data_IF_787288692430
#
_entry.id   IF_787288692430
#
_cell.length_a   1.000
_cell.length_b   1.000
_cell.length_c   1.000
_cell.angle_alpha   90.00
_cell.angle_beta   90.00
_cell.angle_gamma   90.00
#
_symmetry.space_group_name_H-M   'P 1'
#
loop_
_entity.id
_entity.type
_entity.pdbx_description
1 polymer ?
#
# COMPACT_ATOMS: atom_id res chain seq x y z
N UNK A 1 -78.66 31.28 -52.79
CA UNK A 1 -77.68 32.83 -52.26
C UNK A 1 -76.63 31.44 -51.61
N UNK A 2 -75.41 31.49 -52.57
CA UNK A 2 -74.71 30.37 -51.40
C UNK A 2 -73.38 31.47 -51.14
N UNK A 3 -73.54 32.09 -49.82
CA UNK A 3 -72.30 32.87 -49.58
C UNK A 3 -70.67 32.15 -49.56
N UNK A 4 -69.78 32.55 -50.09
CA UNK A 4 -68.93 31.92 -50.14
C UNK A 4 -67.60 32.35 -48.85
N UNK A 5 -67.94 31.64 -47.44
CA UNK A 5 -66.99 32.30 -46.65
C UNK A 5 -65.89 32.07 -47.15
N UNK A 6 -64.68 33.11 -47.01
CA UNK A 6 -63.35 33.94 -47.17
C UNK A 6 -62.60 33.68 -45.93
N UNK A 7 -61.81 32.70 -45.36
CA UNK A 7 -61.12 32.10 -44.62
C UNK A 7 -59.95 33.28 -44.73
N UNK A 8 -59.88 34.22 -43.57
CA UNK A 8 -58.65 34.98 -43.29
C UNK A 8 -57.71 34.82 -42.83
N UNK A 9 -56.87 34.36 -44.07
CA UNK A 9 -55.27 33.44 -43.60
C UNK A 9 -54.28 34.18 -42.71
N UNK A 10 -54.64 35.70 -42.96
CA UNK A 10 -53.99 36.94 -42.09
C UNK A 10 -54.20 36.50 -40.67
N UNK A 11 -55.22 36.42 -40.20
CA UNK A 11 -55.68 36.09 -38.53
C UNK A 11 -55.52 35.04 -38.26
N UNK A 12 -55.47 33.63 -38.99
CA UNK A 12 -54.77 32.71 -38.39
C UNK A 12 -53.49 32.83 -38.78
N UNK A 13 -52.69 33.06 -39.29
CA UNK A 13 -51.10 33.56 -39.27
C UNK A 13 -50.60 34.02 -37.76
N UNK A 14 -51.43 35.43 -37.72
CA UNK A 14 -51.05 36.01 -36.35
C UNK A 14 -51.28 35.01 -35.27
N UNK A 15 -53.12 34.31 -35.46
CA UNK A 15 -53.08 33.64 -33.99
C UNK A 15 -51.73 32.61 -33.96
N UNK A 16 -51.61 31.69 -35.17
CA UNK A 16 -50.36 30.95 -34.81
C UNK A 16 -48.63 31.19 -34.62
N UNK A 17 -48.69 32.39 -35.11
CA UNK A 17 -47.59 32.98 -34.26
C UNK A 17 -47.51 33.17 -32.98
N UNK A 18 -48.37 33.82 -32.17
CA UNK A 18 -49.22 34.03 -31.05
C UNK A 18 -48.83 32.64 -29.80
N UNK A 19 -49.52 31.76 -30.72
CA UNK A 19 -49.74 30.76 -29.93
C UNK A 19 -47.76 29.66 -29.89
N UNK A 20 -47.14 30.04 -31.13
CA UNK A 20 -46.03 29.52 -31.55
C UNK A 20 -44.79 29.98 -30.36
N UNK A 21 -44.98 31.35 -30.19
CA UNK A 21 -44.34 32.39 -29.25
C UNK A 21 -44.96 32.12 -27.98
N UNK A 22 -46.05 32.21 -27.28
CA UNK A 22 -46.45 31.08 -26.19
C UNK A 22 -45.87 30.26 -25.59
N UNK A 23 -45.57 28.94 -26.53
CA UNK A 23 -45.75 27.65 -26.26
C UNK A 23 -43.76 27.68 -26.17
N UNK A 24 -42.76 28.74 -26.70
CA UNK A 24 -41.61 28.53 -26.95
C UNK A 24 -41.44 29.82 -25.42
N UNK A 25 -42.33 30.38 -24.76
CA UNK A 25 -41.84 30.83 -23.43
C UNK A 25 -41.91 29.53 -22.28
N UNK A 26 -43.00 28.91 -22.70
CA UNK A 26 -43.42 28.35 -21.40
C UNK A 26 -42.37 27.26 -21.24
N UNK A 27 -41.34 26.85 -22.33
CA UNK A 27 -40.72 25.68 -22.14
C UNK A 27 -39.30 26.67 -21.70
N UNK A 28 -38.91 27.18 -22.03
CA UNK A 28 -37.68 28.47 -21.22
C UNK A 28 -37.82 28.56 -19.88
N UNK A 29 -39.18 28.98 -19.33
CA UNK A 29 -39.79 28.72 -17.98
C UNK A 29 -39.68 28.00 -17.42
N UNK A 30 -39.96 26.28 -17.90
CA UNK A 30 -39.75 25.38 -17.84
C UNK A 30 -38.52 24.55 -17.21
N UNK A 31 -37.67 24.90 -18.29
CA UNK A 31 -35.53 24.71 -18.85
C UNK A 31 -35.44 25.59 -17.32
N UNK A 32 -35.46 26.94 -16.92
CA UNK A 32 -35.77 28.15 -15.56
C UNK A 32 -36.11 27.32 -14.22
N UNK A 33 -37.06 26.61 -14.13
CA UNK A 33 -37.55 26.33 -12.97
C UNK A 33 -37.04 24.86 -12.75
N UNK A 34 -36.58 24.21 -13.64
CA UNK A 34 -35.44 22.79 -13.60
C UNK A 34 -34.42 22.63 -13.47
N UNK A 35 -33.99 23.27 -12.53
CA UNK A 35 -32.73 24.05 -12.60
C UNK A 35 -31.85 22.78 -13.06
N UNK A 36 -30.77 22.98 -14.35
CA UNK A 36 -29.92 23.04 -14.75
C UNK A 36 -28.71 22.27 -13.46
N UNK A 37 -29.11 20.43 -13.24
CA UNK A 37 -28.26 19.87 -12.76
C UNK A 37 -26.90 19.66 -13.11
N UNK A 38 -26.15 20.12 -13.35
CA UNK A 38 -24.79 19.92 -14.25
C UNK A 38 -24.73 18.52 -13.60
N UNK A 39 -24.30 17.69 -14.24
CA UNK A 39 -23.64 16.19 -13.90
C UNK A 39 -22.65 16.70 -12.65
N UNK A 40 -22.62 15.76 -11.55
CA UNK A 40 -21.61 16.00 -10.35
C UNK A 40 -20.85 14.82 -10.97
N UNK A 41 -19.95 15.81 -11.85
CA UNK A 41 -18.51 14.72 -11.85
C UNK A 41 -18.43 13.98 -10.81
N UNK A 42 -18.74 12.12 -11.03
CA UNK A 42 -18.67 11.36 -10.15
C UNK A 42 -17.38 11.85 -9.08
N UNK A 43 -17.24 11.87 -8.39
CA UNK A 43 -15.96 12.53 -7.27
C UNK A 43 -15.77 11.17 -7.52
N UNK A 44 -13.96 11.38 -7.98
CA UNK A 44 -13.21 10.38 -8.22
C UNK A 44 -13.10 10.02 -6.48
N UNK A 45 -13.54 8.60 -6.06
CA UNK A 45 -13.54 7.89 -4.85
C UNK A 45 -11.98 8.39 -3.80
N UNK A 46 -12.42 8.63 -3.19
CA UNK A 46 -11.79 9.76 -1.90
C UNK A 46 -11.71 9.31 -1.16
N UNK A 47 -10.71 8.28 0.02
CA UNK A 47 -10.66 7.12 0.84
C UNK A 47 -11.06 8.11 1.92
N UNK A 48 -10.64 9.60 2.78
CA UNK A 48 -11.36 10.47 3.59
C UNK A 48 -10.44 11.72 3.04
N UNK A 49 -11.69 12.76 3.31
CA UNK A 49 -11.73 14.22 3.20
C UNK A 49 -10.06 14.57 4.22
N UNK A 50 -9.92 13.92 5.28
CA UNK A 50 -8.70 14.81 6.24
C UNK A 50 -7.33 14.19 5.71
N UNK A 51 -7.27 13.09 5.05
CA UNK A 51 -6.48 13.43 4.05
C UNK A 51 -5.99 13.89 2.51
N UNK A 52 -5.32 15.05 2.59
CA UNK A 52 -5.01 16.44 1.61
C UNK A 52 -4.60 15.25 0.72
N UNK A 53 -3.65 14.89 0.66
CA UNK A 53 -2.85 14.26 -0.35
C UNK A 53 -3.22 12.53 -0.97
N UNK A 54 -2.85 12.12 -1.95
CA UNK A 54 -2.87 11.08 -2.56
C UNK A 54 -1.96 10.99 -3.93
N UNK A 55 -0.99 9.70 -4.24
CA UNK A 55 -0.27 9.50 -5.02
C UNK A 55 -0.72 8.33 -5.67
N UNK A 56 -0.29 7.95 -6.76
CA UNK A 56 -0.78 6.62 -7.99
C UNK A 56 0.24 5.61 -7.50
N UNK A 57 0.52 4.23 -7.40
CA UNK A 57 1.53 3.16 -7.50
C UNK A 57 0.96 2.98 -8.33
N UNK A 58 1.83 2.02 -9.18
CA UNK A 58 1.78 0.77 -9.92
C UNK A 58 2.46 0.10 -9.81
N UNK A 59 1.70 -1.31 -9.45
CA UNK A 59 2.72 -2.56 -9.79
C UNK A 59 2.78 -3.01 -11.06
N UNK A 60 4.09 -3.12 -11.83
CA UNK A 60 4.63 -3.87 -13.33
C UNK A 60 3.87 -5.06 -13.44
N UNK A 61 2.83 -5.36 -14.16
CA UNK A 61 2.57 -6.89 -14.49
C UNK A 61 3.59 -7.80 -14.83
N UNK A 62 4.79 -7.29 -15.44
CA UNK A 62 6.30 -8.00 -16.18
C UNK A 62 6.99 -8.42 -15.01
N UNK A 63 6.56 -8.22 -13.86
CA UNK A 63 7.02 -8.49 -12.01
C UNK A 63 5.84 -9.45 -11.34
N UNK A 64 4.76 -9.79 -11.88
CA UNK A 64 4.16 -10.18 -11.74
C UNK A 64 4.09 -11.86 -12.25
N UNK A 65 5.56 -13.00 -11.92
CA UNK A 65 5.61 -14.09 -13.04
C UNK A 65 4.21 -15.02 -13.16
N UNK A 66 4.29 -15.96 -13.46
CA UNK A 66 3.32 -16.89 -14.66
C UNK A 66 1.64 -16.42 -14.31
N UNK A 67 1.18 -16.26 -13.15
CA UNK A 67 -0.14 -16.22 -13.05
C UNK A 67 -0.35 -14.71 -12.15
N UNK A 68 -1.58 -14.33 -12.07
CA UNK A 68 -2.39 -14.15 -10.98
C UNK A 68 -1.65 -14.09 -9.92
N UNK A 69 -1.57 -13.04 -8.67
CA UNK A 69 -1.74 -13.35 -7.54
C UNK A 69 -2.40 -12.85 -6.44
N UNK A 70 -2.85 -13.75 -5.85
CA UNK A 70 -3.97 -13.08 -4.56
C UNK A 70 -3.32 -12.84 -2.89
N UNK A 71 -3.89 -11.74 -1.94
CA UNK A 71 -3.07 -12.01 -1.00
C UNK A 71 -1.56 -11.42 -0.71
N UNK A 72 -0.86 -10.96 -1.63
CA UNK A 72 0.30 -10.53 -1.79
C UNK A 72 1.02 -9.57 -1.43
N UNK A 73 1.92 -9.49 -0.44
CA UNK A 73 2.67 -8.66 0.18
C UNK A 73 3.78 -7.77 -1.03
N UNK A 74 3.52 -6.39 -0.65
CA UNK A 74 4.04 -5.56 -1.77
C UNK A 74 4.87 -4.53 -1.05
N UNK A 75 6.43 -4.64 -1.50
CA UNK A 75 6.88 -3.75 -0.67
C UNK A 75 7.15 -2.01 -1.94
N UNK A 76 7.31 -1.58 -0.85
CA UNK A 76 6.93 -0.04 -1.61
C UNK A 76 7.92 0.53 -1.06
N UNK A 77 9.33 1.36 -1.77
CA UNK A 77 10.47 1.81 -1.40
C UNK A 77 9.82 3.41 -1.38
N UNK A 78 9.53 3.83 -0.25
CA UNK A 78 9.14 5.14 0.34
C UNK A 78 9.54 5.95 -0.60
N UNK A 79 10.84 6.31 -0.70
CA UNK A 79 11.97 6.99 -1.74
C UNK A 79 11.39 7.26 -2.96
N UNK A 80 10.58 6.03 -4.18
CA UNK A 80 10.66 6.38 -5.37
C UNK A 80 9.43 7.05 -5.23
N UNK A 81 8.25 7.78 -4.04
CA UNK A 81 6.99 8.66 -4.06
C UNK A 81 7.94 10.09 -4.71
N UNK A 82 7.00 11.15 -4.83
CA UNK A 82 7.18 11.88 -5.04
C UNK A 82 7.94 12.96 -4.09
N UNK A 83 8.72 13.87 -4.37
CA UNK A 83 9.22 14.84 -3.32
C UNK A 83 8.46 15.51 -2.19
N UNK A 84 7.29 15.91 -2.70
CA UNK A 84 6.22 16.69 -2.01
C UNK A 84 5.50 14.65 -0.89
N UNK A 85 5.56 13.78 -1.20
CA UNK A 85 5.42 13.24 -0.12
C UNK A 85 5.81 13.51 1.19
N UNK A 86 7.22 13.45 1.42
CA UNK A 86 8.06 13.65 2.92
C UNK A 86 7.95 14.84 3.23
N UNK A 87 7.51 15.80 2.86
CA UNK A 87 7.04 17.22 3.15
C UNK A 87 5.44 17.20 3.73
N UNK A 88 4.77 16.41 3.52
CA UNK A 88 3.55 16.47 3.72
C UNK A 88 3.14 14.96 4.53
N UNK A 89 3.48 14.29 4.90
CA UNK A 89 3.75 12.55 6.02
C UNK A 89 3.95 13.37 6.64
N UNK A 90 3.56 12.64 8.49
CA UNK A 90 3.86 12.76 9.30
C UNK A 90 5.08 12.35 9.61
N UNK A 91 6.17 12.93 10.17
CA UNK A 91 7.48 11.98 11.11
C UNK A 91 7.45 10.70 11.26
N UNK A 92 6.28 10.31 11.91
CA UNK A 92 6.03 8.99 12.65
C UNK A 92 5.34 7.86 10.93
N UNK A 93 5.05 8.94 10.08
CA UNK A 93 4.67 8.02 8.91
C UNK A 93 2.76 7.24 9.01
N UNK A 94 2.30 7.96 10.28
CA UNK A 94 1.01 7.51 10.78
C UNK A 94 -0.26 8.13 10.22
N UNK A 95 -0.18 8.83 8.88
CA UNK A 95 -0.64 9.10 8.44
C UNK A 95 -0.98 8.25 6.77
N UNK A 96 -0.02 7.82 6.62
CA UNK A 96 0.55 6.73 5.69
C UNK A 96 -1.09 5.86 5.67
N UNK A 97 -1.76 5.59 4.53
CA UNK A 97 -2.78 4.49 4.14
C UNK A 97 -2.50 4.47 3.00
N UNK A 98 -2.91 3.07 2.49
CA UNK A 98 -2.77 2.29 1.37
C UNK A 98 -4.16 1.73 0.81
N UNK A 99 -5.11 2.40 -0.21
CA UNK A 99 -6.10 1.80 -0.86
C UNK A 99 -6.02 0.73 -2.18
N UNK A 100 -6.75 0.27 -2.61
CA UNK A 100 -7.02 -0.32 -3.66
C UNK A 100 -7.10 0.90 -5.01
N UNK A 101 -7.22 0.50 -5.90
CA UNK A 101 -7.18 1.24 -7.22
C UNK A 101 -8.85 1.68 -7.35
N UNK A 102 -9.69 1.77 -6.67
CA UNK A 102 -10.87 2.57 -6.02
C UNK A 102 -10.56 3.58 -4.86
N UNK A 103 -9.50 3.99 -4.59
CA UNK A 103 -9.32 4.71 -4.17
C UNK A 103 -9.74 4.86 -2.69
N UNK A 104 -10.92 3.78 -2.36
CA UNK A 104 -11.86 4.12 -0.58
C UNK A 104 -11.41 2.86 0.03
N UNK A 105 -10.73 1.56 -0.93
CA UNK A 105 -10.82 0.22 -0.13
C UNK A 105 -9.21 -0.19 0.45
N UNK A 106 -9.39 0.48 1.94
CA UNK A 106 -8.16 0.47 2.31
C UNK A 106 -7.59 -1.14 2.86
N UNK A 107 -6.30 -1.13 2.49
CA UNK A 107 -5.45 -2.51 2.41
C UNK A 107 -4.37 -2.60 3.94
N UNK A 108 -4.13 -3.30 4.19
CA UNK A 108 -3.24 -3.94 5.40
C UNK A 108 -1.94 -3.31 5.24
N UNK A 109 -1.15 -2.79 5.87
CA UNK A 109 0.45 -2.40 5.64
C UNK A 109 1.08 -2.56 6.65
N UNK A 110 2.23 -2.43 6.58
CA UNK A 110 3.34 -2.33 7.90
C UNK A 110 4.72 -1.47 7.17
N UNK A 111 4.01 -0.36 8.39
CA UNK A 111 5.20 0.61 7.81
C UNK A 111 6.62 -0.03 8.83
N UNK A 112 7.87 0.12 7.71
CA UNK A 112 9.05 -0.80 8.36
C UNK A 112 10.05 0.16 9.13
N UNK A 113 9.78 1.30 8.29
CA UNK A 113 10.76 2.35 8.72
C UNK A 113 10.21 3.61 7.41
N UNK A 114 10.83 5.06 8.35
CA UNK A 114 10.31 6.05 7.54
C UNK A 114 11.42 7.34 8.26
N UNK A 115 11.93 7.74 7.87
CA UNK A 115 13.13 8.85 7.67
C UNK A 115 12.49 10.36 6.62
N UNK A 116 11.94 10.92 7.01
CA UNK A 116 11.70 11.91 6.26
C UNK A 116 12.68 12.96 6.04
N UNK A 117 13.88 13.26 7.12
CA UNK A 117 14.59 13.91 6.89
C UNK A 117 15.61 13.35 5.53
N UNK A 118 15.56 12.21 5.88
CA UNK A 118 16.31 11.97 4.69
C UNK A 118 15.30 11.15 3.42
N UNK A 119 14.53 11.29 3.75
CA UNK A 119 13.63 11.14 2.13
C UNK A 119 13.80 9.51 1.88
N UNK A 120 13.60 8.80 2.72
CA UNK A 120 13.75 7.17 2.91
C UNK A 120 12.70 6.40 3.36
N UNK A 121 12.47 5.22 3.56
CA UNK A 121 11.43 4.46 3.95
C UNK A 121 10.92 3.53 3.21
N UNK A 122 10.64 2.56 4.07
CA UNK A 122 10.39 0.98 4.04
C UNK A 122 8.85 0.62 4.47
N UNK A 123 7.63 0.45 3.13
CA UNK A 123 6.09 -0.18 3.61
C UNK A 123 5.89 -1.49 2.97
N UNK A 124 5.41 -2.22 3.28
CA UNK A 124 4.62 -3.24 3.12
C UNK A 124 3.09 -3.45 3.07
N UNK A 125 2.83 -3.61 2.08
CA UNK A 125 1.27 -3.88 1.95
C UNK A 125 0.55 -4.71 0.93
N UNK A 126 -0.55 -5.77 1.77
CA UNK A 126 -1.10 -6.62 0.87
C UNK A 126 -1.90 -6.18 0.02
N UNK A 127 -1.49 -6.51 -1.85
CA UNK A 127 -2.29 -6.44 -2.60
C UNK A 127 -3.40 -7.83 -2.53
N UNK A 128 -4.91 -7.27 -2.39
CA UNK A 128 -5.85 -8.42 -2.88
C UNK A 128 -5.50 -9.40 -4.37
N UNK A 129 -5.11 -8.57 -5.09
CA UNK A 129 -4.86 -9.33 -6.34
C UNK A 129 -3.79 -8.44 -7.03
N UNK A 130 -2.71 -9.04 -7.61
CA UNK A 130 -2.07 -8.47 -9.03
C UNK A 130 -1.92 -8.83 -9.93
N UNK A 131 -2.22 -8.74 -11.07
CA UNK A 131 -2.17 -9.43 -12.78
C UNK A 131 -1.12 -9.42 -13.21
N UNK A 132 -0.51 -10.63 -13.69
CA UNK A 132 0.21 -11.21 -14.77
C UNK A 132 0.19 -10.70 -16.20
N UNK A 133 -0.71 -9.62 -16.25
CA UNK A 133 -1.26 -9.16 -17.90
C UNK A 133 -1.22 -8.00 -17.90
N UNK A 134 -1.81 -7.28 -17.14
CA UNK A 134 -2.22 -5.49 -16.73
C UNK A 134 -1.47 -5.02 -15.86
N UNK A 135 -0.51 -3.74 -15.54
CA UNK A 135 -0.21 -3.22 -14.65
C UNK A 135 -1.63 -3.32 -13.07
N UNK A 136 -1.16 -3.43 -11.95
CA UNK A 136 -1.86 -3.17 -10.79
C UNK A 136 -2.19 -1.60 -10.32
N UNK A 137 -2.67 -1.03 -10.24
CA UNK A 137 -3.18 0.34 -9.32
C UNK A 137 -3.18 0.46 -7.80
N UNK A 138 -2.65 1.18 -7.43
CA UNK A 138 -2.77 1.51 -5.97
C UNK A 138 -2.94 3.32 -5.75
N UNK A 139 -3.54 3.13 -4.51
CA UNK A 139 -3.43 4.60 -4.18
C UNK A 139 -2.52 4.58 -2.88
N UNK A 140 -1.48 5.41 -2.37
CA UNK A 140 -1.38 5.78 -0.83
C UNK A 140 -1.33 7.02 -0.52
N UNK A 141 -2.20 7.35 0.02
CA UNK A 141 -2.58 8.68 1.00
C UNK A 141 -1.68 9.12 2.32
N UNK A 142 -1.95 10.61 2.08
CA UNK A 142 -1.11 11.11 3.65
C UNK A 142 -1.57 12.59 3.27
N UNK A 143 -0.46 13.21 4.50
CA UNK A 143 -1.37 14.92 4.83
C UNK A 143 -2.53 14.87 5.83
N UNK A 144 -2.46 13.66 6.82
CA UNK A 144 -3.93 13.92 7.52
C UNK A 144 -3.21 13.74 9.10
N UNK A 145 -2.62 15.11 9.82
CA UNK A 145 -1.80 15.49 10.71
C UNK A 145 -2.23 14.75 12.17
N UNK A 146 -3.43 14.41 12.23
CA UNK A 146 -3.93 13.44 13.46
C UNK A 146 -4.51 12.00 13.19
N UNK A 147 -4.17 11.04 11.76
CA UNK A 147 -4.37 9.93 11.71
C UNK A 147 -3.06 9.46 12.79
N UNK A 148 -3.38 8.23 12.88
CA UNK A 148 -2.41 7.26 13.66
C UNK A 148 -2.96 5.97 13.24
N UNK A 149 -2.27 6.09 11.87
CA UNK A 149 -2.67 4.33 11.68
C UNK A 149 -1.33 3.39 11.84
N UNK A 150 -2.28 2.44 12.40
CA UNK A 150 -1.03 1.34 12.58
C UNK A 150 -0.65 0.13 11.55
N UNK A 151 0.49 -0.90 11.91
CA UNK A 151 0.93 -1.97 11.06
C UNK A 151 -0.32 -2.77 11.73
N UNK A 152 -0.16 -3.65 10.35
CA UNK A 152 -1.01 -4.89 10.77
C UNK A 152 0.21 -6.51 10.12
N UNK A 153 -0.41 -6.95 11.13
CA UNK A 153 0.35 -8.75 10.62
C UNK A 153 -0.35 -9.24 9.85
N UNK A 154 -1.88 -9.04 9.50
CA UNK A 154 -2.56 -9.48 8.43
C UNK A 154 -1.36 -9.09 6.84
N UNK A 155 -0.75 -8.03 6.78
CA UNK A 155 0.14 -7.93 5.83
C UNK A 155 0.47 -9.44 5.39
N UNK A 156 1.14 -10.39 6.13
CA UNK A 156 1.43 -11.75 5.92
C UNK A 156 0.78 -12.90 6.39
N UNK A 157 -0.05 -12.68 6.41
CA UNK A 157 -1.37 -13.74 6.89
C UNK A 157 -1.38 -15.08 5.95
N UNK A 158 -0.95 -14.70 4.57
CA UNK A 158 -0.84 -15.55 2.94
C UNK A 158 0.23 -16.60 3.12
N UNK A 159 0.35 -17.52 4.67
CA UNK A 159 1.02 -18.71 4.67
C UNK A 159 2.34 -18.29 5.19
N UNK A 160 2.93 -17.06 5.55
CA UNK A 160 4.28 -16.81 6.17
C UNK A 160 4.50 -17.07 7.57
N UNK A 161 5.74 -18.10 7.63
CA UNK A 161 5.36 -18.20 9.13
C UNK A 161 6.44 -17.54 10.00
N UNK A 162 7.46 -16.66 8.88
CA UNK A 162 8.49 -15.94 10.16
C UNK A 162 8.32 -14.89 8.72
N UNK A 163 8.73 -13.86 9.23
CA UNK A 163 9.09 -12.48 8.51
C UNK A 163 10.01 -11.60 9.28
N UNK A 164 11.24 -11.10 9.03
CA UNK A 164 12.33 -10.29 9.71
C UNK A 164 12.82 -9.36 8.69
N UNK A 165 12.84 -8.20 8.77
CA UNK A 165 12.79 -7.26 8.46
C UNK A 165 14.64 -6.30 8.77
N UNK A 166 15.12 -6.96 9.57
CA UNK A 166 16.23 -6.69 10.25
C UNK A 166 17.08 -5.40 10.53
N UNK A 167 15.50 -4.58 11.14
CA UNK A 167 15.47 -3.28 11.10
C UNK A 167 16.17 -2.57 12.74
N UNK A 168 15.62 -3.61 13.78
CA UNK A 168 15.86 -3.13 14.90
C UNK A 168 17.82 -3.13 15.63
N UNK A 169 17.99 -2.13 16.42
CA UNK A 169 19.17 -1.93 16.93
C UNK A 169 19.62 -3.39 17.85
N UNK A 170 20.14 -4.10 17.23
CA UNK A 170 21.17 -6.00 18.13
C UNK A 170 21.28 -5.88 19.70
N UNK A 171 21.90 -4.90 20.09
CA UNK A 171 22.30 -4.13 21.14
C UNK A 171 20.87 -3.52 21.91
N UNK A 172 19.61 -3.55 21.25
CA UNK A 172 18.49 -3.36 22.05
C UNK A 172 18.16 -3.87 23.07
N UNK A 173 17.30 -3.95 23.58
CA UNK A 173 15.96 -4.85 24.69
C UNK A 173 15.58 -5.81 24.11
N UNK A 174 16.20 -7.02 24.43
CA UNK A 174 15.50 -8.26 24.05
C UNK A 174 13.78 -8.55 24.16
N UNK A 175 13.28 -9.00 23.19
CA UNK A 175 13.45 -9.52 21.98
C UNK A 175 14.56 -8.33 21.03
N UNK A 176 14.97 -8.10 20.34
CA UNK A 176 15.16 -7.29 19.88
C UNK A 176 14.51 -7.73 18.01
N UNK A 177 14.60 -8.43 17.27
CA UNK A 177 14.41 -8.65 16.23
C UNK A 177 13.20 -8.99 16.25
N UNK A 178 11.96 -8.44 15.59
CA UNK A 178 10.83 -8.46 15.81
C UNK A 178 10.02 -9.30 14.58
N UNK A 179 9.42 -10.27 14.72
CA UNK A 179 8.66 -11.29 13.74
C UNK A 179 7.46 -10.34 12.86
N UNK A 180 7.26 -9.95 11.86
CA UNK A 180 5.90 -9.48 11.21
C UNK A 180 5.01 -10.15 11.17
N UNK A 181 5.01 -11.37 11.36
CA UNK A 181 3.82 -12.53 11.08
C UNK A 181 3.16 -12.21 12.43
N UNK A 182 1.64 -13.32 12.38
CA UNK A 182 1.14 -13.43 13.46
C UNK A 182 1.83 -14.81 14.55
N UNK A 183 2.67 -15.08 13.86
CA UNK A 183 3.63 -16.44 15.39
C UNK A 183 4.36 -15.76 15.92
N UNK A 184 5.13 -14.35 15.95
CA UNK A 184 5.64 -14.06 16.89
C UNK A 184 6.82 -14.79 17.24
N UNK A 185 7.33 -15.44 16.25
CA UNK A 185 9.16 -16.06 16.77
C UNK A 185 9.76 -14.67 16.89
N UNK A 186 10.25 -13.67 17.44
CA UNK A 186 10.93 -12.23 17.60
C UNK A 186 12.17 -13.01 18.40
N UNK A 187 12.73 -12.85 17.62
CA UNK A 187 14.67 -13.37 18.00
C UNK A 187 15.58 -12.18 19.04
N UNK A 188 16.33 -12.88 19.72
CA UNK A 188 17.24 -12.28 20.60
C UNK A 188 18.64 -12.75 20.19
N UNK A 189 19.35 -11.32 19.72
CA UNK A 189 20.64 -11.51 19.45
C UNK A 189 21.77 -12.19 20.44
N UNK A 190 23.12 -12.32 19.92
CA UNK A 190 23.67 -13.68 20.65
C UNK A 190 25.19 -12.98 19.97
N UNK A 191 26.19 -12.90 20.95
CA UNK A 191 28.07 -12.84 19.84
C UNK A 191 28.00 -11.24 20.30
N UNK A 192 26.97 -10.76 21.09
CA UNK A 192 27.47 -8.97 21.25
C UNK A 192 27.65 -8.51 20.19
N UNK A 193 26.90 -8.75 19.46
CA UNK A 193 26.16 -7.45 18.75
C UNK A 193 26.31 -6.14 19.42
N UNK A 194 26.28 -5.02 18.93
CA UNK A 194 26.48 -3.85 19.00
C UNK A 194 25.61 -2.63 17.90
N UNK A 195 24.89 -1.90 18.32
CA UNK A 195 24.42 -0.80 17.59
C UNK A 195 25.36 -0.29 16.18
N UNK A 196 26.53 -0.42 15.84
CA UNK A 196 27.50 -0.35 14.58
C UNK A 196 27.07 -1.46 14.11
N UNK A 197 26.48 -3.21 14.18
CA UNK A 197 25.96 -3.72 13.29
C UNK A 197 24.19 -4.04 12.83
N UNK A 198 24.01 -2.63 13.24
CA UNK A 198 22.85 -2.47 12.14
C UNK A 198 23.20 -1.46 11.00
N UNK A 199 23.63 -1.93 9.91
CA UNK A 199 24.06 -1.21 8.35
C UNK A 199 22.62 -1.03 7.72
N UNK A 200 23.14 -0.21 6.67
CA UNK A 200 22.51 -0.12 5.07
C UNK A 200 21.83 -1.58 4.52
N UNK A 201 21.05 -1.93 3.94
CA UNK A 201 20.67 -2.95 3.62
C UNK A 201 20.54 -3.08 2.41
N UNK A 202 19.76 -4.51 1.56
CA UNK A 202 19.35 -4.34 0.17
C UNK A 202 18.05 -3.42 0.29
N UNK A 203 17.39 -3.85 1.47
CA UNK A 203 15.82 -2.73 1.38
C UNK A 203 16.18 -2.64 2.81
N UNK A 204 16.05 -0.98 3.02
CA UNK A 204 15.65 -0.56 4.25
C UNK A 204 17.25 -0.95 4.94
N UNK A 205 17.54 -1.34 6.27
CA UNK A 205 18.55 -1.47 6.78
C UNK A 205 19.30 -3.04 7.07
N UNK A 206 19.77 -3.47 7.67
CA UNK A 206 20.44 -5.12 7.44
C UNK A 206 21.27 -5.14 9.20
N UNK A 207 21.69 -6.52 9.45
CA UNK A 207 22.52 -6.65 10.35
C UNK A 207 23.59 -7.32 9.41
N UNK A 208 25.19 -6.87 10.52
CA UNK A 208 25.97 -7.35 9.76
C UNK A 208 26.65 -8.31 11.08
N UNK A 209 27.15 -9.39 10.75
CA UNK A 209 27.44 -10.40 11.42
C UNK A 209 28.93 -10.87 11.33
N UNK A 210 29.48 -11.08 12.43
CA UNK A 210 31.00 -11.02 12.99
C UNK A 210 31.87 -12.14 12.15
N UNK A 211 31.10 -13.31 11.52
CA UNK A 211 31.70 -14.51 11.04
C UNK A 211 32.24 -15.20 12.40
N UNK A 212 32.37 -14.90 13.89
CA UNK A 212 32.38 -15.45 14.93
C UNK A 212 31.57 -16.26 15.97
N UNK A 213 31.01 -15.02 16.56
CA UNK A 213 29.45 -16.01 17.49
C UNK A 213 28.30 -15.09 17.23
N UNK A 214 28.31 -14.15 16.17
CA UNK A 214 27.07 -13.72 15.70
C UNK A 214 26.19 -14.38 15.36
N UNK A 215 24.59 -14.66 15.82
CA UNK A 215 23.37 -14.65 15.70
C UNK A 215 22.09 -14.48 16.51
N UNK A 216 21.16 -14.45 15.78
CA UNK A 216 19.66 -14.61 16.66
C UNK A 216 19.02 -15.84 17.22
N UNK A 217 18.41 -15.77 18.24
CA UNK A 217 17.85 -17.25 18.90
C UNK A 217 16.06 -16.90 18.78
N UNK A 218 15.91 -17.20 17.91
CA UNK A 218 14.01 -17.37 17.45
C UNK A 218 13.54 -18.19 18.78
N UNK A 219 13.86 -18.82 19.55
CA UNK A 219 13.44 -19.96 20.39
C UNK A 219 12.84 -21.08 19.47
N UNK A 220 11.68 -21.90 20.19
CA UNK A 220 11.54 -23.02 19.68
C UNK A 220 9.61 -23.40 19.43
N UNK A 221 9.39 -21.98 18.87
CA UNK A 221 7.87 -21.65 18.72
C UNK A 221 7.19 -23.25 18.13
N UNK A 222 6.16 -23.74 18.05
CA UNK A 222 5.90 -24.62 17.18
C UNK A 222 5.18 -24.33 15.61
N UNK A 223 5.21 -22.89 15.31
CA UNK A 223 5.59 -22.60 14.08
C UNK A 223 6.60 -22.67 13.11
N UNK A 224 7.68 -22.89 14.12
CA UNK A 224 8.95 -23.29 13.58
C UNK A 224 9.25 -24.96 13.09
N UNK A 225 8.07 -25.46 14.17
CA UNK A 225 8.69 -27.11 13.81
C UNK A 225 8.18 -27.34 12.42
N UNK A 226 9.38 -26.78 11.36
CA UNK A 226 8.69 -27.07 9.96
C UNK A 226 8.48 -28.97 9.03
N UNK A 227 7.48 -29.06 9.34
CA UNK A 227 6.85 -30.30 9.28
C UNK A 227 6.43 -30.38 7.47
N UNK A 228 6.18 -29.34 7.33
CA UNK A 228 5.83 -29.65 5.38
C UNK A 228 6.58 -29.13 4.45
N UNK A 229 6.58 -29.33 3.17
CA UNK A 229 8.03 -27.87 2.59
C UNK A 229 7.41 -27.10 2.42
N UNK A 230 8.53 -26.19 3.04
CA UNK A 230 8.87 -24.76 2.63
C UNK A 230 9.47 -23.89 1.98
N UNK A 231 9.02 -22.93 1.66
CA UNK A 231 10.44 -21.90 1.15
C UNK A 231 10.94 -21.03 1.91
N UNK A 232 12.21 -20.58 1.74
CA UNK A 232 13.07 -19.69 2.19
C UNK A 232 13.65 -18.70 1.58
N UNK A 233 13.41 -17.64 1.58
CA UNK A 233 14.46 -16.09 0.79
C UNK A 233 14.62 -15.42 1.65
N UNK A 234 15.88 -14.91 1.49
CA UNK A 234 16.89 -13.37 2.36
C UNK A 234 17.63 -12.98 1.09
N UNK A 235 17.73 -11.33 1.51
CA UNK A 235 18.89 -10.94 0.83
C UNK A 235 20.28 -10.86 1.87
N UNK A 236 21.33 -11.67 1.21
CA UNK A 236 22.38 -11.65 1.97
C UNK A 236 23.65 -11.33 1.07
N UNK A 237 24.59 -10.37 2.18
CA UNK A 237 25.85 -9.71 1.84
C UNK A 237 26.87 -10.71 2.42
N UNK A 238 27.77 -11.70 1.76
CA UNK A 238 28.43 -12.69 2.41
C UNK A 238 29.54 -12.05 2.02
N UNK A 239 30.54 -11.54 3.22
CA UNK A 239 31.69 -11.00 3.56
C UNK A 239 33.16 -12.49 3.12
N UNK A 240 32.91 -13.53 3.64
CA UNK A 240 33.56 -14.57 3.32
C UNK A 240 32.70 -15.98 3.36
N UNK A 241 33.24 -16.85 2.42
CA UNK A 241 32.95 -18.30 2.54
C UNK A 241 33.48 -19.36 3.38
N UNK A 242 32.92 -19.33 4.73
CA UNK A 242 33.86 -20.72 5.35
C UNK A 242 32.94 -21.85 4.93
N UNK A 243 33.26 -23.39 5.63
CA UNK A 243 32.75 -24.58 5.25
C UNK A 243 31.51 -25.04 5.25
N UNK A 244 31.07 -24.11 6.64
CA UNK A 244 29.65 -24.47 6.83
C UNK A 244 29.35 -22.27 6.82
N UNK A 245 28.38 -22.08 6.24
CA UNK A 245 27.70 -21.12 6.16
C UNK A 245 26.16 -21.25 6.73
N UNK A 246 25.35 -20.26 7.22
CA UNK A 246 23.82 -21.02 7.37
C UNK A 246 23.08 -19.58 7.23
N UNK A 247 22.10 -19.51 6.95
CA UNK A 247 21.04 -18.11 7.11
C UNK A 247 19.80 -18.54 7.70
N UNK A 248 19.25 -19.80 8.33
CA UNK A 248 18.68 -20.18 9.09
C UNK A 248 19.39 -21.86 10.19
N UNK A 249 18.97 -22.36 10.60
CA UNK A 249 19.74 -23.47 11.15
C UNK A 249 18.49 -23.72 12.63
N UNK A 250 18.61 -25.11 12.67
CA UNK A 250 17.29 -25.56 13.47
C UNK A 250 18.48 -26.60 14.38
N UNK A 251 19.20 -26.26 15.29
CA UNK A 251 20.71 -27.21 16.16
C UNK A 251 19.62 -27.89 17.62
N UNK A 252 20.67 -29.16 17.77
CA UNK A 252 19.95 -29.49 19.33
C UNK A 252 20.77 -29.33 19.99
N UNK A 253 21.40 -28.13 20.30
CA UNK A 253 22.30 -27.74 21.24
C UNK A 253 23.83 -28.09 21.24
N UNK A 254 23.54 -29.18 20.28
CA UNK A 254 24.95 -30.16 20.47
C UNK A 254 26.35 -29.31 19.62
N UNK A 255 26.47 -28.44 18.54
CA UNK A 255 27.05 -27.76 17.73
C UNK A 255 27.24 -26.35 18.26
N UNK A 256 28.09 -26.07 17.83
CA UNK A 256 28.31 -24.01 18.40
C UNK A 256 28.58 -23.91 16.89
N UNK A 257 27.74 -23.64 16.08
CA UNK A 257 28.11 -23.07 14.49
C UNK A 257 27.27 -21.89 14.53
N UNK A 258 28.59 -20.81 14.31
CA UNK A 258 28.21 -19.34 14.05
C UNK A 258 28.49 -19.17 12.54
N UNK A 259 27.79 -18.08 12.08
CA UNK A 259 27.82 -18.09 10.39
C UNK A 259 28.69 -16.56 10.27
#
# INVERSE_FOLDING_TARGET
MHKKLRIDYEKIARFLSVVVLLLTITVAILFGLLGERTPTEAATDWYNQNWSYRQKISVDYTKVSNTDQTDFPVLLDLSDLSSGFFTNVQTDGGDIVVTAADGVTKLQRELVSINTGGSTGELWFKAPSLSSSTNTDFWIYYGNATANEGNSTAVWSNGYELVQHMNEDPSGSAPQLIDSTLNDNDGTSNGTMVTGDLVTGKVGNALNFDGTDDYFDLGNGSSLELSLPMTISSWVNVDSLAADNYILSNDDNSSTYYG
#
